data_IF_678122119132
#
_entry.id   IF_678122119132
#
_cell.length_a   1.000
_cell.length_b   1.000
_cell.length_c   1.000
_cell.angle_alpha   90.00
_cell.angle_beta   90.00
_cell.angle_gamma   90.00
#
_symmetry.space_group_name_H-M   'P 1'
#
loop_
_entity.id
_entity.type
_entity.pdbx_description
1 polymer ?
#
# COMPACT_ATOMS: atom_id res chain seq x y z
N UNK A 1 10.52 -18.00 -2.80
CA UNK A 1 9.44 -17.36 -3.60
C UNK A 1 8.15 -16.93 -2.59
N UNK A 2 7.38 -15.91 -3.35
CA UNK A 2 6.48 -15.50 -2.25
C UNK A 2 4.80 -15.90 -1.78
N UNK A 3 4.36 -15.61 -0.97
CA UNK A 3 2.80 -15.87 -1.10
C UNK A 3 1.90 -16.16 -2.56
N UNK A 4 1.36 -16.69 -3.02
CA UNK A 4 0.77 -17.02 -3.95
C UNK A 4 -0.67 -16.21 -3.66
N UNK A 5 -1.55 -15.04 -4.55
CA UNK A 5 -2.71 -14.35 -4.39
C UNK A 5 -3.07 -15.63 -5.79
N UNK A 6 -4.09 -15.61 -5.19
CA UNK A 6 -5.46 -16.40 -6.03
C UNK A 6 -6.44 -14.76 -6.64
N UNK A 7 -6.87 -15.22 -7.53
CA UNK A 7 -7.06 -14.34 -8.70
C UNK A 7 -8.32 -15.54 -9.51
N UNK A 8 -9.59 -14.90 -9.50
CA UNK A 8 -11.11 -15.01 -10.22
C UNK A 8 -10.76 -14.20 -11.68
N UNK A 9 -11.33 -14.75 -12.84
CA UNK A 9 -11.61 -14.46 -14.10
C UNK A 9 -13.11 -14.51 -14.07
N UNK A 10 -13.69 -13.77 -14.94
CA UNK A 10 -14.67 -13.06 -15.43
C UNK A 10 -16.30 -15.34 -15.63
N UNK A 11 -15.09 -15.53 -16.25
CA UNK A 11 -15.91 -17.13 -16.25
C UNK A 11 -15.74 -18.27 -15.44
N UNK A 12 -15.81 -17.47 -13.95
CA UNK A 12 -15.61 -18.20 -12.96
C UNK A 12 -14.29 -19.14 -12.77
N UNK A 13 -12.91 -19.36 -13.60
CA UNK A 13 -12.24 -19.56 -13.51
C UNK A 13 -10.89 -18.97 -12.45
N UNK A 14 -10.10 -19.91 -11.48
CA UNK A 14 -9.46 -19.21 -10.91
C UNK A 14 -7.83 -19.52 -11.12
N UNK A 15 -7.38 -18.49 -11.15
CA UNK A 15 -5.81 -18.80 -11.21
C UNK A 15 -4.84 -18.05 -9.89
N UNK A 16 -3.51 -18.47 -9.96
CA UNK A 16 -2.59 -18.32 -8.75
C UNK A 16 -1.39 -16.92 -9.65
N UNK A 17 -1.22 -15.96 -8.80
CA UNK A 17 0.18 -15.00 -9.40
C UNK A 17 0.88 -14.78 -7.86
N UNK A 18 2.31 -15.59 -8.51
CA UNK A 18 2.86 -15.22 -7.35
C UNK A 18 4.52 -14.53 -7.86
N UNK A 19 5.33 -14.06 -6.87
CA UNK A 19 6.77 -13.57 -7.67
C UNK A 19 7.96 -14.37 -7.01
N UNK A 20 8.87 -14.81 -8.08
CA UNK A 20 9.83 -16.12 -7.54
C UNK A 20 11.10 -15.48 -7.87
N UNK A 21 12.43 -15.65 -7.55
CA UNK A 21 13.56 -15.68 -7.73
C UNK A 21 13.63 -16.42 -8.31
N UNK A 22 14.08 -16.67 -9.98
CA UNK A 22 14.82 -17.66 -10.70
C UNK A 22 16.30 -17.52 -10.49
N UNK A 23 17.16 -18.87 -10.43
CA UNK A 23 18.21 -19.59 -10.84
C UNK A 23 18.73 -18.67 -12.26
N UNK A 24 17.82 -19.00 -13.35
CA UNK A 24 18.28 -18.23 -14.36
C UNK A 24 18.63 -16.95 -14.46
N UNK A 25 18.76 -16.11 -13.28
CA UNK A 25 18.93 -14.56 -13.18
C UNK A 25 19.99 -14.67 -12.35
N UNK A 26 20.64 -15.98 -12.02
CA UNK A 26 21.55 -15.83 -10.54
C UNK A 26 20.28 -15.26 -9.48
N UNK A 27 19.42 -15.80 -9.32
CA UNK A 27 18.04 -14.71 -8.31
C UNK A 27 18.07 -12.89 -7.86
N UNK A 28 18.65 -12.66 -9.19
CA UNK A 28 19.03 -11.11 -9.43
C UNK A 28 17.85 -10.34 -9.70
N UNK A 29 16.83 -10.98 -10.34
CA UNK A 29 15.58 -10.77 -10.95
C UNK A 29 14.17 -11.25 -10.36
N UNK A 30 13.14 -10.72 -10.08
CA UNK A 30 12.10 -11.19 -9.53
C UNK A 30 11.15 -11.30 -10.49
N UNK A 31 10.49 -12.19 -10.52
CA UNK A 31 9.79 -12.77 -11.89
C UNK A 31 8.43 -12.90 -11.29
N UNK A 32 7.46 -12.35 -12.24
CA UNK A 32 5.91 -12.58 -11.57
C UNK A 32 5.87 -14.26 -12.18
N UNK A 33 4.97 -14.96 -11.69
CA UNK A 33 4.44 -16.52 -12.14
C UNK A 33 2.81 -16.04 -12.06
N UNK A 34 2.83 -16.47 -13.53
CA UNK A 34 1.38 -16.77 -13.20
C UNK A 34 0.78 -18.37 -13.92
N UNK A 35 0.29 -18.74 -12.77
CA UNK A 35 -0.14 -20.49 -12.58
C UNK A 35 -1.50 -20.91 -12.60
N UNK A 36 -2.08 -22.17 -13.18
CA UNK A 36 -3.27 -23.16 -13.21
C UNK A 36 -3.50 -22.98 -12.18
N UNK A 37 -5.05 -22.51 -11.57
CA UNK A 37 -5.58 -23.26 -10.31
C UNK A 37 -5.04 -23.86 -9.91
N UNK A 38 -5.09 -25.27 -10.14
CA UNK A 38 -4.55 -26.60 -9.76
C UNK A 38 -3.24 -26.52 -8.75
N UNK A 39 -2.13 -25.95 -9.33
CA UNK A 39 -1.14 -25.84 -8.82
C UNK A 39 -1.05 -24.42 -7.76
N UNK A 40 -2.09 -23.49 -7.19
CA UNK A 40 -2.44 -22.75 -6.16
C UNK A 40 -1.55 -23.52 -4.94
N UNK A 41 -2.15 -24.57 -4.66
CA UNK A 41 -2.50 -25.55 -3.22
C UNK A 41 -0.53 -25.92 -3.05
N UNK A 42 0.12 -25.88 -4.67
CA UNK A 42 1.29 -26.01 -4.58
C UNK A 42 2.39 -25.33 -4.24
N UNK A 43 2.01 -24.31 -4.51
CA UNK A 43 2.40 -23.10 -4.53
C UNK A 43 2.58 -22.60 -2.90
N UNK A 44 1.54 -22.49 -2.70
CA UNK A 44 1.15 -22.12 -1.06
C UNK A 44 1.69 -22.93 -0.19
N UNK A 45 1.79 -24.12 -0.75
CA UNK A 45 2.16 -24.86 0.67
C UNK A 45 4.13 -25.34 0.33
N UNK A 46 4.46 -24.28 -0.70
CA UNK A 46 6.12 -24.77 -1.03
C UNK A 46 7.03 -22.82 -1.08
N UNK A 47 6.18 -22.56 -0.01
CA UNK A 47 6.32 -20.74 -0.04
C UNK A 47 7.62 -20.68 1.29
N UNK A 48 8.43 -19.75 0.63
CA UNK A 48 10.05 -20.04 0.60
C UNK A 48 11.10 -21.16 0.60
N UNK A 49 10.97 -21.90 -0.56
CA UNK A 49 11.33 -23.06 -0.93
C UNK A 49 11.85 -23.26 -1.94
N UNK A 50 12.55 -24.15 -2.87
CA UNK A 50 12.82 -23.78 -4.66
C UNK A 50 12.13 -24.71 -4.63
N UNK A 51 11.55 -24.40 -6.43
CA UNK A 51 10.93 -25.20 -6.83
C UNK A 51 11.21 -25.45 -8.14
N UNK A 52 11.16 -26.67 -8.37
CA UNK A 52 11.92 -26.73 -10.29
C UNK A 52 11.10 -27.10 -10.93
N UNK A 53 10.76 -26.28 -12.26
CA UNK A 53 9.53 -26.08 -12.84
C UNK A 53 10.04 -26.44 -14.21
N UNK A 54 9.36 -27.06 -14.98
CA UNK A 54 9.43 -27.82 -16.56
C UNK A 54 8.27 -27.60 -17.21
N UNK A 55 8.90 -27.19 -18.27
CA UNK A 55 7.30 -26.71 -19.38
C UNK A 55 6.53 -25.78 -18.98
N UNK A 56 7.04 -24.53 -18.97
CA UNK A 56 6.58 -23.04 -18.89
C UNK A 56 6.58 -22.29 -19.81
N UNK A 57 5.80 -21.18 -20.27
CA UNK A 57 6.69 -20.47 -20.80
C UNK A 57 6.79 -19.15 -20.59
N UNK A 58 7.82 -18.20 -20.94
CA UNK A 58 8.33 -16.76 -20.32
C UNK A 58 7.97 -15.81 -21.45
N UNK A 59 7.13 -14.61 -21.04
CA UNK A 59 7.04 -13.93 -22.28
C UNK A 59 8.17 -12.44 -22.19
N UNK A 60 8.51 -11.64 -23.30
CA UNK A 60 9.74 -10.89 -23.19
C UNK A 60 9.87 -9.90 -21.99
N UNK A 61 8.59 -9.82 -21.21
CA UNK A 61 8.98 -9.23 -20.12
C UNK A 61 9.29 -9.62 -18.40
N UNK A 62 9.64 -11.01 -18.97
CA UNK A 62 10.16 -11.91 -18.09
C UNK A 62 8.58 -12.85 -17.17
N UNK A 63 7.86 -12.18 -17.20
CA UNK A 63 6.40 -13.00 -17.06
C UNK A 63 6.44 -14.59 -17.67
N UNK A 64 6.71 -15.34 -16.00
CA UNK A 64 6.47 -16.57 -16.38
C UNK A 64 4.89 -17.55 -16.04
N UNK A 65 4.72 -17.97 -17.08
CA UNK A 65 3.27 -18.88 -17.29
C UNK A 65 3.18 -20.12 -17.09
N UNK A 66 3.07 -20.67 -16.18
CA UNK A 66 2.72 -22.19 -15.92
C UNK A 66 1.72 -22.56 -16.56
N UNK A 67 1.82 -23.87 -17.47
CA UNK A 67 0.91 -24.39 -17.86
C UNK A 67 0.13 -25.80 -17.62
N UNK A 68 -1.14 -26.00 -17.54
CA UNK A 68 -1.47 -27.60 -17.21
C UNK A 68 -0.33 -28.59 -17.30
N UNK A 69 0.23 -28.78 -17.90
CA UNK A 69 0.96 -29.42 -18.52
C UNK A 69 2.91 -30.07 -18.00
N UNK A 70 2.64 -28.24 -17.21
CA UNK A 70 4.09 -28.12 -16.31
C UNK A 70 4.28 -29.23 -15.75
N UNK A 71 5.73 -29.67 -14.99
CA UNK A 71 6.22 -30.40 -13.80
C UNK A 71 6.47 -29.39 -12.97
N UNK A 72 5.78 -29.23 -11.51
CA UNK A 72 6.40 -28.58 -10.32
C UNK A 72 7.04 -29.47 -9.20
N UNK A 73 7.70 -29.30 -8.91
CA UNK A 73 8.40 -30.12 -8.13
C UNK A 73 8.88 -29.44 -6.78
N UNK A 74 9.19 -29.64 -5.45
CA UNK A 74 10.35 -29.06 -4.47
C UNK A 74 11.18 -29.58 -5.02
N UNK A 75 12.51 -28.52 -4.59
CA UNK A 75 13.92 -29.13 -5.24
C UNK A 75 14.66 -28.32 -4.01
N UNK A 76 15.91 -28.55 -3.60
CA UNK A 76 16.69 -27.99 -2.90
C UNK A 76 17.67 -27.15 -4.18
N UNK A 77 18.23 -26.19 -3.50
CA UNK A 77 19.47 -25.61 -3.94
C UNK A 77 20.38 -24.69 -2.68
N UNK A 78 21.41 -24.05 -3.19
CA UNK A 78 22.27 -23.15 -2.46
C UNK A 78 21.36 -22.07 -1.81
N UNK A 79 21.13 -21.89 -0.43
CA UNK A 79 20.81 -20.71 -0.06
C UNK A 79 21.15 -19.44 -1.09
N UNK A 80 19.54 -18.54 -0.68
CA UNK A 80 19.78 -17.28 -1.41
C UNK A 80 20.37 -16.32 -0.66
N UNK A 81 21.37 -15.28 -0.84
CA UNK A 81 21.65 -14.67 -0.13
C UNK A 81 20.98 -13.48 0.78
N UNK A 82 21.04 -13.38 2.35
CA UNK A 82 19.73 -12.72 2.92
C UNK A 82 19.83 -10.89 1.97
N UNK A 83 20.73 -10.47 1.55
CA UNK A 83 20.71 -9.20 1.52
C UNK A 83 20.19 -9.40 -0.14
N UNK A 84 20.36 -10.24 -0.80
CA UNK A 84 19.04 -10.50 -1.99
C UNK A 84 18.04 -10.50 -1.83
N UNK A 85 17.48 -11.39 -0.68
CA UNK A 85 16.22 -11.48 -0.46
C UNK A 85 15.60 -9.85 0.23
N UNK A 86 16.41 -9.16 1.00
CA UNK A 86 16.13 -7.90 1.78
C UNK A 86 16.07 -6.89 0.50
N UNK A 87 16.51 -6.93 -0.65
CA UNK A 87 16.42 -6.45 -1.73
C UNK A 87 15.14 -6.16 -2.28
N UNK A 88 14.23 -7.40 -1.93
CA UNK A 88 12.57 -7.39 -3.00
C UNK A 88 12.32 -7.18 -1.98
N UNK A 89 12.28 -7.48 -0.35
CA UNK A 89 11.10 -8.06 0.26
C UNK A 89 10.83 -6.61 1.37
N UNK A 90 12.05 -5.74 1.13
CA UNK A 90 12.26 -4.58 2.05
C UNK A 90 12.96 -3.56 1.26
N UNK A 91 12.36 -3.38 0.32
CA UNK A 91 13.61 -1.77 -0.75
C UNK A 91 13.45 -0.40 0.24
N UNK A 92 14.40 -0.17 -0.15
CA UNK A 92 14.49 1.00 0.44
C UNK A 92 13.45 2.28 -0.18
N UNK A 93 13.11 3.55 0.89
CA UNK A 93 12.15 4.03 0.46
C UNK A 93 12.36 5.12 -0.53
N UNK A 94 12.29 5.46 -1.64
CA UNK A 94 12.37 6.24 -2.26
C UNK A 94 11.83 7.42 -2.60
N UNK A 95 12.17 8.65 -3.26
CA UNK A 95 11.28 10.09 -3.56
C UNK A 95 10.38 9.56 -4.79
N UNK A 96 9.36 9.97 -5.11
CA UNK A 96 8.70 9.94 -6.35
C UNK A 96 9.23 10.06 -7.61
N UNK A 97 9.84 11.15 -7.76
CA UNK A 97 10.77 11.52 -8.69
C UNK A 97 11.89 10.33 -9.09
N UNK A 98 12.59 10.02 -8.27
CA UNK A 98 13.40 8.57 -8.38
C UNK A 98 12.98 7.69 -8.92
N UNK A 99 11.83 7.35 -7.99
CA UNK A 99 10.64 6.31 -8.81
C UNK A 99 10.36 6.19 -10.26
N UNK A 100 10.03 7.44 -10.58
CA UNK A 100 9.90 7.38 -12.03
C UNK A 100 10.99 7.49 -13.18
N UNK A 101 11.71 7.66 -12.56
CA UNK A 101 13.06 7.15 -13.77
C UNK A 101 13.15 5.82 -13.41
N UNK A 102 12.98 5.37 -13.05
CA UNK A 102 13.56 3.56 -12.35
C UNK A 102 12.32 2.51 -13.80
N UNK A 103 12.99 1.33 -13.53
CA UNK A 103 12.25 0.30 -14.92
C UNK A 103 11.28 -0.44 -14.09
N UNK A 104 10.48 -1.08 -15.13
CA UNK A 104 9.36 -1.74 -14.98
C UNK A 104 10.00 -2.76 -14.22
N UNK A 105 8.95 -3.63 -13.12
CA UNK A 105 9.41 -4.10 -12.16
C UNK A 105 10.48 -4.31 -11.12
N UNK A 106 11.32 -3.09 -11.18
CA UNK A 106 11.63 -3.04 -9.64
C UNK A 106 10.77 -2.57 -8.90
N UNK A 107 11.36 -3.10 -7.48
CA UNK A 107 10.38 -2.80 -6.11
C UNK A 107 11.39 -1.80 -5.53
N UNK A 108 10.17 -0.90 -5.15
CA UNK A 108 10.60 0.27 -4.46
C UNK A 108 9.88 0.74 -2.95
N UNK A 109 9.90 1.38 -2.05
CA UNK A 109 8.89 1.49 -0.92
C UNK A 109 8.93 3.34 -1.27
N UNK A 110 7.87 3.92 -0.39
CA UNK A 110 7.56 5.19 -1.04
C UNK A 110 7.20 5.89 0.61
N UNK A 111 7.48 7.28 0.76
CA UNK A 111 6.89 8.08 1.95
C UNK A 111 6.11 8.97 1.25
N UNK A 112 4.69 9.25 1.76
CA UNK A 112 4.48 10.13 0.45
C UNK A 112 2.90 10.20 1.76
N UNK A 113 2.08 11.78 1.13
CA UNK A 113 0.60 11.98 1.48
C UNK A 113 -0.16 11.57 0.61
N UNK A 114 -1.28 10.80 0.87
CA UNK A 114 -2.22 10.52 0.24
C UNK A 114 -3.16 11.97 -0.48
N UNK A 115 -2.99 11.87 -1.19
CA UNK A 115 -3.92 13.22 -2.02
C UNK A 115 -5.67 12.72 -2.59
N UNK A 116 -5.57 11.24 -3.13
CA UNK A 116 -7.17 11.33 -3.44
C UNK A 116 -7.35 9.51 -3.40
N UNK A 117 -8.07 9.15 -2.88
CA UNK A 117 -8.38 7.74 -2.86
C UNK A 117 -9.72 7.43 -3.86
N UNK A 118 -9.98 6.79 -4.86
CA UNK A 118 -10.89 6.35 -6.06
C UNK A 118 -11.71 5.30 -5.36
N UNK A 119 -12.74 4.80 -6.11
CA UNK A 119 -13.57 4.09 -6.14
C UNK A 119 -13.30 2.83 -6.49
N UNK A 120 -13.68 1.77 -5.68
CA UNK A 120 -13.37 0.43 -6.38
C UNK A 120 -14.10 -0.21 -7.68
N UNK A 121 -12.36 -0.29 -8.89
CA UNK A 121 -12.95 -0.40 -10.00
C UNK A 121 -12.49 -1.60 -10.31
N UNK A 122 -14.18 -2.29 -10.91
CA UNK A 122 -14.08 -3.60 -11.59
C UNK A 122 -14.33 -3.77 -12.65
N UNK A 123 -13.79 -4.83 -13.23
CA UNK A 123 -13.72 -5.79 -14.39
C UNK A 123 -14.09 -7.02 -14.17
N UNK A 124 -14.64 -7.63 -15.51
CA UNK A 124 -14.67 -8.64 -15.39
C UNK A 124 -13.58 -9.83 -15.24
N UNK A 125 -12.39 -8.94 -15.11
CA UNK A 125 -10.74 -9.80 -15.19
C UNK A 125 -9.87 -9.32 -14.10
N UNK A 126 -10.54 -8.22 -13.49
CA UNK A 126 -9.28 -7.62 -11.73
C UNK A 126 -10.73 -6.24 -11.51
N UNK A 127 -10.24 -6.20 -10.07
CA UNK A 127 -10.45 -5.28 -9.07
C UNK A 127 -9.64 -4.60 -8.42
N UNK A 128 -9.21 -3.50 -8.33
CA UNK A 128 -8.61 -2.75 -8.20
C UNK A 128 -9.01 -0.96 -7.69
N UNK A 129 -8.39 -0.23 -6.97
CA UNK A 129 -8.43 0.56 -6.18
C UNK A 129 -7.07 1.69 -6.88
N UNK A 130 -7.26 2.69 -6.82
CA UNK A 130 -6.07 3.83 -6.95
C UNK A 130 -6.02 4.81 -6.23
N UNK A 131 -4.83 4.77 -5.61
CA UNK A 131 -4.88 5.69 -4.62
C UNK A 131 -3.09 6.93 -4.97
N UNK A 132 -3.88 7.62 -5.45
CA UNK A 132 -2.84 9.14 -5.82
C UNK A 132 -1.64 9.76 -4.33
N UNK A 133 -0.68 9.43 -4.63
CA UNK A 133 0.38 9.46 -3.35
C UNK A 133 1.25 10.94 -4.26
N UNK A 134 1.48 11.89 -2.85
CA UNK A 134 2.02 12.94 -3.22
C UNK A 134 3.05 13.18 -2.17
N UNK A 135 4.68 13.72 -2.51
CA UNK A 135 5.40 13.82 -1.80
C UNK A 135 6.22 15.26 -2.46
N UNK A 136 6.99 16.02 -1.69
CA UNK A 136 7.76 17.11 -2.51
C UNK A 136 8.36 17.22 -3.66
N UNK A 137 8.26 15.76 -3.91
CA UNK A 137 9.28 16.09 -6.14
C UNK A 137 8.13 15.70 -6.83
N UNK A 138 6.89 15.06 -6.42
CA UNK A 138 5.45 15.28 -7.57
C UNK A 138 4.37 13.80 -7.02
N UNK A 139 3.70 13.57 -8.29
CA UNK A 139 2.73 12.58 -7.88
C UNK A 139 2.38 11.21 -8.83
N UNK A 140 2.42 10.08 -7.93
CA UNK A 140 2.15 8.95 -8.27
C UNK A 140 0.76 8.11 -7.82
N UNK A 141 0.43 7.49 -8.81
CA UNK A 141 -0.68 5.92 -8.63
C UNK A 141 -0.18 4.94 -8.40
N UNK A 142 -0.97 4.84 -7.11
CA UNK A 142 -0.61 3.20 -6.83
C UNK A 142 -2.10 2.31 -7.24
N UNK A 143 -1.70 1.70 -7.87
CA UNK A 143 -2.32 0.42 -8.34
C UNK A 143 -2.81 -0.52 -6.82
N UNK A 144 -4.19 -0.62 -6.22
CA UNK A 144 -3.69 -1.59 -5.04
C UNK A 144 -5.15 -2.85 -5.66
N UNK A 145 -4.34 -4.09 -5.73
CA UNK A 145 -5.36 -4.93 -6.28
C UNK A 145 -6.01 -6.31 -5.45
N UNK A 146 -6.81 -6.67 -6.03
CA UNK A 146 -7.61 -7.83 -5.53
C UNK A 146 -7.84 -7.60 -3.70
N UNK A 147 -7.29 -8.58 -3.04
CA UNK A 147 -7.53 -8.43 -1.47
C UNK A 147 -6.99 -7.49 -0.85
N UNK A 148 -5.95 -7.57 -1.31
CA UNK A 148 -5.36 -6.10 -0.88
C UNK A 148 -6.04 -4.94 -0.72
N UNK A 149 -7.11 -4.54 -1.49
CA UNK A 149 -8.33 -3.17 -1.36
C UNK A 149 -8.79 -3.77 0.12
N UNK A 150 -8.92 -4.63 0.71
CA UNK A 150 -9.24 -4.46 2.07
C UNK A 150 -8.73 -4.61 3.17
N UNK A 151 -7.29 -5.21 2.98
CA UNK A 151 -6.66 -5.15 4.02
C UNK A 151 -6.01 -3.45 3.82
N UNK A 152 -5.45 -3.06 2.80
CA UNK A 152 -4.74 -1.21 3.23
C UNK A 152 -6.14 -1.04 2.59
N UNK A 153 -6.07 0.22 3.99
CA UNK A 153 -7.02 1.26 3.89
C UNK A 153 -6.54 2.64 4.27
N UNK A 154 -6.62 3.47 3.34
CA UNK A 154 -6.13 4.64 2.99
C UNK A 154 -7.13 5.79 3.37
N UNK A 155 -6.63 6.89 3.80
CA UNK A 155 -7.47 8.20 3.94
C UNK A 155 -6.91 9.04 3.35
N UNK A 156 -7.86 10.33 2.90
CA UNK A 156 -7.09 10.96 2.30
C UNK A 156 -6.41 12.23 3.34
N UNK A 157 -5.84 13.06 3.25
CA UNK A 157 -4.82 13.86 4.07
C UNK A 157 -3.75 12.92 4.78
N UNK A 158 -3.40 11.71 4.81
CA UNK A 158 -2.84 10.92 5.58
C UNK A 158 -1.48 10.98 5.27
N UNK A 159 -0.34 10.79 6.02
CA UNK A 159 0.98 10.64 5.75
C UNK A 159 1.22 9.22 5.79
N UNK A 160 1.75 8.42 4.67
CA UNK A 160 2.03 6.93 4.93
C UNK A 160 3.38 6.42 4.32
N UNK A 161 3.74 5.51 4.47
CA UNK A 161 4.85 4.48 4.20
C UNK A 161 3.90 3.48 3.96
N UNK A 162 4.53 3.36 2.64
CA UNK A 162 4.12 2.07 1.70
C UNK A 162 5.04 1.00 1.49
N UNK A 163 5.45 0.14 2.16
CA UNK A 163 6.40 -0.67 2.15
C UNK A 163 6.47 -1.90 0.53
N UNK A 164 7.77 -2.16 -0.05
CA UNK A 164 7.27 -3.21 -1.22
C UNK A 164 6.41 -3.11 -2.48
N UNK A 165 6.20 -1.88 -3.18
CA UNK A 165 5.41 -1.63 -4.63
C UNK A 165 6.51 -1.81 -5.50
N UNK A 166 5.62 -2.59 -6.86
CA UNK A 166 6.37 -2.98 -7.68
C UNK A 166 6.10 -1.71 -8.90
N UNK A 167 6.89 -1.17 -9.59
CA UNK A 167 7.21 0.00 -10.53
C UNK A 167 6.63 -0.87 -12.10
N UNK A 168 5.56 -0.40 -12.61
CA UNK A 168 5.21 -0.59 -13.57
C UNK A 168 4.83 1.16 -14.66
N UNK A 169 4.97 0.60 -15.48
CA UNK A 169 5.29 2.13 -16.68
C UNK A 169 4.60 1.46 -18.27
N UNK A 170 3.30 2.51 -18.20
CA UNK A 170 2.71 2.17 -19.36
C UNK A 170 2.51 3.54 -19.75
N UNK A 171 3.09 3.77 -21.55
CA UNK A 171 2.68 4.67 -22.22
C UNK A 171 2.97 5.71 -21.63
N UNK A 172 4.63 5.59 -21.16
CA UNK A 172 5.79 6.49 -20.83
C UNK A 172 5.19 7.01 -19.39
N UNK A 173 3.93 6.92 -18.58
CA UNK A 173 3.77 7.21 -17.16
C UNK A 173 4.50 6.06 -16.60
N UNK A 174 5.11 5.95 -15.08
CA UNK A 174 5.54 5.45 -14.27
C UNK A 174 3.90 5.09 -13.37
N UNK A 175 3.42 4.22 -12.83
CA UNK A 175 2.87 3.80 -11.70
C UNK A 175 3.33 2.81 -10.81
N UNK A 176 2.73 2.52 -9.66
CA UNK A 176 2.89 1.39 -8.63
C UNK A 176 1.84 0.50 -8.82
N UNK A 177 2.66 -0.88 -8.14
CA UNK A 177 1.22 -2.11 -7.85
C UNK A 177 1.46 -2.71 -7.25
N UNK A 178 0.30 -2.41 -6.02
CA UNK A 178 0.63 -3.51 -5.28
C UNK A 178 1.22 -4.97 -5.29
N UNK A 179 1.66 -5.64 -4.23
CA UNK A 179 2.45 -7.44 -4.61
C UNK A 179 1.83 -7.73 -2.93
N UNK A 180 1.75 -9.09 -2.88
CA UNK A 180 1.49 -9.79 -1.92
C UNK A 180 2.77 -9.40 -0.43
N UNK A 181 3.82 -8.52 -0.83
CA UNK A 181 5.15 -8.50 0.15
C UNK A 181 4.47 -6.58 0.15
N UNK A 182 3.41 -6.06 -0.53
CA UNK A 182 2.78 -4.56 -0.13
C UNK A 182 2.50 -4.36 1.20
N UNK A 183 3.10 -3.46 1.77
CA UNK A 183 2.74 -2.98 3.40
C UNK A 183 2.69 -1.61 3.69
N UNK A 184 1.57 -1.28 4.77
CA UNK A 184 0.85 -0.20 4.41
C UNK A 184 1.19 0.32 6.19
N UNK A 185 2.19 1.87 6.67
CA UNK A 185 2.49 1.99 7.58
C UNK A 185 1.55 3.39 7.59
N UNK A 186 0.87 3.63 8.89
CA UNK A 186 0.57 5.42 8.35
C UNK A 186 1.26 5.88 9.82
N UNK A 187 2.23 7.05 9.17
CA UNK A 187 2.96 7.79 9.63
C UNK A 187 2.63 8.88 10.82
N UNK A 188 2.04 8.52 11.74
CA UNK A 188 1.41 9.25 12.77
C UNK A 188 2.91 10.49 13.09
N UNK A 189 3.14 11.56 11.77
CA UNK A 189 4.25 12.31 12.25
C UNK A 189 3.35 13.36 13.18
N UNK A 190 3.96 14.80 13.95
CA UNK A 190 3.46 15.82 14.74
C UNK A 190 3.56 17.14 13.59
N UNK A 191 2.29 17.12 13.26
CA UNK A 191 1.78 18.55 12.64
C UNK A 191 0.87 19.74 13.58
N UNK A 192 1.23 20.44 13.27
CA UNK A 192 0.81 21.82 13.51
C UNK A 192 -0.70 21.72 12.30
N UNK A 193 -1.99 22.09 13.01
CA UNK A 193 -3.03 22.41 12.59
C UNK A 193 -3.58 23.45 13.33
N UNK A 194 -3.62 24.53 12.43
CA UNK A 194 -4.87 25.78 12.72
C UNK A 194 -6.08 26.24 11.97
N UNK A 195 -6.62 26.27 12.45
CA UNK A 195 -8.07 26.33 11.58
C UNK A 195 -9.31 27.01 12.69
N UNK A 196 -10.55 27.49 11.96
CA UNK A 196 -11.69 27.52 12.75
C UNK A 196 -12.48 26.11 13.33
N UNK A 197 -12.66 25.83 14.36
CA UNK A 197 -13.78 25.32 14.82
C UNK A 197 -15.13 25.01 14.30
N UNK A 198 -15.73 24.14 12.93
CA UNK A 198 -16.85 24.12 12.41
C UNK A 198 -17.69 23.20 13.06
N UNK A 199 -17.05 22.27 13.87
CA UNK A 199 -18.22 21.52 14.23
C UNK A 199 -17.45 20.54 15.88
N UNK A 200 -18.29 20.37 16.95
CA UNK A 200 -17.40 19.52 17.80
C UNK A 200 -18.78 18.11 18.28
N UNK A 201 -18.12 17.27 18.25
CA UNK A 201 -18.76 16.11 19.15
C UNK A 201 -18.15 16.05 20.38
N UNK A 202 -19.53 15.92 21.59
CA UNK A 202 -19.11 15.75 23.06
C UNK A 202 -19.07 14.55 23.67
N UNK A 203 -19.43 13.19 22.56
CA UNK A 203 -20.11 12.50 23.59
C UNK A 203 -18.25 11.77 23.91
N UNK A 204 -18.82 10.98 25.16
CA UNK A 204 -17.59 10.06 25.73
C UNK A 204 -16.70 9.56 25.20
N UNK A 205 -17.51 8.21 23.96
CA UNK A 205 -17.05 7.41 23.60
C UNK A 205 -16.14 7.58 22.22
N UNK A 206 -16.35 8.83 21.78
CA UNK A 206 -16.36 9.75 20.37
C UNK A 206 -16.52 10.67 19.95
N UNK A 207 -15.09 11.52 21.10
CA UNK A 207 -15.34 13.36 21.18
C UNK A 207 -13.81 13.18 19.69
N UNK A 208 -14.84 14.66 19.34
CA UNK A 208 -13.91 14.49 18.00
C UNK A 208 -14.07 16.25 18.14
N UNK A 209 -13.49 16.88 16.62
CA UNK A 209 -14.00 18.58 16.44
C UNK A 209 -13.45 18.33 15.07
N UNK A 210 -14.04 18.98 13.73
CA UNK A 210 -14.06 19.39 12.15
C UNK A 210 -13.25 20.63 12.48
N UNK A 211 -12.02 20.48 11.76
CA UNK A 211 -11.23 21.50 10.82
C UNK A 211 -11.00 21.54 9.98
N UNK A 212 -11.89 22.72 8.55
CA UNK A 212 -11.34 22.78 7.45
C UNK A 212 -12.08 20.99 6.81
N UNK A 213 -12.50 20.58 6.89
CA UNK A 213 -13.33 19.82 6.25
C UNK A 213 -12.95 18.34 7.21
N UNK A 214 -12.00 18.64 8.26
CA UNK A 214 -11.18 16.96 8.40
C UNK A 214 -11.53 17.16 9.84
N UNK A 215 -12.14 15.99 10.66
CA UNK A 215 -12.60 15.25 11.63
C UNK A 215 -11.26 14.74 12.76
N UNK A 216 -10.74 15.41 14.03
CA UNK A 216 -9.95 14.85 14.64
C UNK A 216 -10.61 14.74 15.71
N UNK A 217 -10.06 13.12 16.29
CA UNK A 217 -10.22 12.66 17.58
C UNK A 217 -9.59 13.29 18.54
N UNK A 218 -10.32 13.78 19.57
CA UNK A 218 -9.77 14.53 20.86
C UNK A 218 -9.78 13.81 22.29
N UNK A 219 -9.14 13.86 22.93
CA UNK A 219 -9.73 13.45 24.28
C UNK A 219 -10.21 14.98 25.29
N UNK A 220 -10.78 14.65 26.28
CA UNK A 220 -11.65 14.83 27.36
C UNK A 220 -10.95 15.71 27.84
N UNK A 221 -9.33 15.89 28.20
CA UNK A 221 -9.08 16.56 28.71
C UNK A 221 -8.27 18.15 27.96
N UNK A 222 -8.28 17.99 26.40
CA UNK A 222 -7.92 18.64 25.31
C UNK A 222 -9.50 19.16 25.00
N UNK A 223 -10.42 18.82 25.10
CA UNK A 223 -11.88 19.49 24.45
C UNK A 223 -11.84 19.77 25.42
N UNK A 224 -11.79 20.14 26.58
CA UNK A 224 -11.89 21.27 27.90
C UNK A 224 -11.15 22.05 28.28
N UNK A 225 -10.22 21.94 27.43
CA UNK A 225 -9.17 23.23 26.91
C UNK A 225 -9.91 24.16 26.11
N UNK A 226 -10.26 23.90 25.05
CA UNK A 226 -11.19 24.30 23.81
C UNK A 226 -12.63 24.56 24.36
N UNK A 227 -13.48 23.81 24.55
CA UNK A 227 -14.65 24.05 25.60
C UNK A 227 -15.01 24.14 26.60
N UNK A 228 -14.34 24.93 27.84
CA UNK A 228 -14.45 24.59 29.37
C UNK A 228 -16.06 24.40 29.55
N UNK A 229 -17.02 24.54 28.68
CA UNK A 229 -18.14 24.39 29.18
C UNK A 229 -18.95 22.64 28.86
N UNK A 230 -18.13 22.23 27.66
CA UNK A 230 -18.33 20.90 26.92
C UNK A 230 -19.71 21.39 26.36
N UNK A 231 -19.93 22.72 25.95
CA UNK A 231 -20.90 23.19 24.62
C UNK A 231 -20.27 23.95 23.69
N UNK A 232 -20.58 23.48 22.33
CA UNK A 232 -19.98 24.28 21.18
C UNK A 232 -20.08 25.94 20.97
N UNK A 233 -18.94 26.43 20.52
CA UNK A 233 -18.95 27.62 20.41
C UNK A 233 -18.27 28.48 19.29
N UNK A 234 -19.26 29.26 18.56
CA UNK A 234 -19.09 29.63 17.49
C UNK A 234 -17.31 30.58 16.97
N UNK A 235 -16.63 30.46 15.98
CA UNK A 235 -16.05 31.65 16.20
C UNK A 235 -14.12 31.17 16.62
N UNK A 236 -14.35 29.95 17.16
CA UNK A 236 -13.14 29.61 17.93
C UNK A 236 -12.08 28.99 16.44
N UNK A 237 -11.22 29.47 16.86
CA UNK A 237 -9.80 29.26 16.39
C UNK A 237 -8.54 28.18 17.21
N UNK A 238 -8.17 28.06 16.43
CA UNK A 238 -7.19 27.13 17.30
C UNK A 238 -5.94 26.44 16.69
N UNK A 239 -5.33 26.40 17.18
CA UNK A 239 -3.89 26.09 17.03
C UNK A 239 -3.44 25.28 18.03
N UNK A 240 -3.24 23.53 17.19
CA UNK A 240 -3.02 22.04 17.65
C UNK A 240 -1.87 21.59 17.07
N UNK A 241 -0.90 20.74 17.97
CA UNK A 241 -0.45 19.48 17.37
C UNK A 241 -1.24 18.43 17.48
N UNK A 242 -0.94 17.56 15.91
CA UNK A 242 -2.17 16.43 15.44
C UNK A 242 -0.48 15.32 15.43
N UNK A 243 -1.64 14.00 15.19
CA UNK A 243 -0.04 12.97 15.08
C UNK A 243 -1.41 11.96 14.10
N UNK A 244 -1.20 12.55 12.81
CA UNK A 244 -2.76 11.76 12.40
C UNK A 244 -4.02 12.84 12.58
N UNK A 245 -4.82 11.86 12.63
CA UNK A 245 -6.33 12.17 13.09
C UNK A 245 -6.62 12.56 14.44
N UNK A 246 -5.75 12.25 15.38
CA UNK A 246 -5.41 12.76 16.97
C UNK A 246 -4.35 13.32 17.51
N UNK A 247 -5.41 14.85 18.03
CA UNK A 247 -5.15 15.61 18.84
C UNK A 247 -4.15 15.64 19.43
N UNK A 248 -3.49 16.17 19.71
CA UNK A 248 -1.63 15.35 21.02
C UNK A 248 -1.77 16.83 21.86
N UNK A 249 -1.82 17.55 21.36
CA UNK A 249 -1.59 19.11 21.88
C UNK A 249 -2.22 19.99 21.34
N UNK A 250 -2.88 21.26 22.77
CA UNK A 250 -3.82 22.39 21.93
C UNK A 250 -2.73 23.19 22.60
N UNK A 251 -1.97 23.56 21.22
CA UNK A 251 -1.10 25.21 21.75
C UNK A 251 -1.92 26.17 21.99
N UNK A 252 -2.86 26.46 21.32
CA UNK A 252 -3.57 27.98 21.29
C UNK A 252 -5.10 27.95 20.77
N UNK A 253 -6.06 28.53 21.50
CA UNK A 253 -7.12 28.71 21.40
C UNK A 253 -8.00 30.74 21.45
N UNK A 254 -8.20 31.15 20.49
CA UNK A 254 -8.43 32.46 20.27
C UNK A 254 -10.08 32.56 20.26
N UNK A 255 -11.08 33.52 20.45
CA UNK A 255 -12.20 33.44 20.03
C UNK A 255 -11.73 34.85 18.54
N UNK A 256 -12.77 34.82 17.59
CA UNK A 256 -12.50 35.46 16.69
C UNK A 256 -14.20 36.64 16.89
#
# INVERSE_FOLDING_TARGET
MENTEIRQTGDGNTYGVTHVLAKTTNYMKLHEVHLPGKFTGKFSSSERKFLFIKGYSQKEEGLIRIIDKSLVLDTQDNPIDSVVIKRFTNPPNQDIAVIKTKEKGERVSVKACVEKVSNILETPSSKRRIIKLRDSSGTIDLKVWGEMIHRLQFEEDQMVRIGCVTIDVFNNRASLNSNPSTTLEILNEEEEVEGLVDAACFDQDEMSILIRDTLFGINTDQMEQIFPTMDFIQGLKVKLLTKGRTIIEVTEVQQE
#
